data_IF_425810991926
#
_entry.id   IF_425810991926
#
_cell.length_a   1.000
_cell.length_b   1.000
_cell.length_c   1.000
_cell.angle_alpha   90.00
_cell.angle_beta   90.00
_cell.angle_gamma   90.00
#
_symmetry.space_group_name_H-M   'P 1'
#
loop_
_entity.id
_entity.type
_entity.pdbx_description
1 polymer ?
#
# COMPACT_ATOMS: atom_id res chain seq x y z
N UNK A 1 -16.37 -24.38 -13.96
CA UNK A 1 -14.97 -23.69 -14.58
C UNK A 1 -13.86 -22.75 -13.55
N UNK A 2 -13.38 -23.22 -13.69
CA UNK A 2 -11.87 -22.53 -12.77
C UNK A 2 -12.32 -20.60 -13.59
N UNK A 3 -12.17 -20.08 -12.18
CA UNK A 3 -12.17 -18.38 -12.71
C UNK A 3 -11.33 -17.89 -13.60
N UNK A 4 -11.41 -17.41 -14.31
CA UNK A 4 -10.74 -16.61 -15.69
C UNK A 4 -10.20 -17.21 -16.26
N UNK A 5 -10.88 -18.13 -16.92
CA UNK A 5 -10.61 -19.03 -17.96
C UNK A 5 -10.63 -20.78 -17.56
N UNK A 6 -10.62 -21.35 -18.79
CA UNK A 6 -10.68 -22.84 -18.64
C UNK A 6 -9.08 -23.51 -18.51
N UNK A 7 -8.02 -22.62 -19.17
CA UNK A 7 -6.91 -22.98 -19.36
C UNK A 7 -6.17 -22.84 -17.98
N UNK A 8 -6.83 -21.89 -17.46
CA UNK A 8 -5.71 -21.48 -16.04
C UNK A 8 -6.50 -22.47 -14.89
N UNK A 9 -7.26 -23.76 -14.77
CA UNK A 9 -7.57 -24.37 -13.95
C UNK A 9 -6.08 -26.37 -14.44
N UNK A 10 -5.52 -25.65 -15.36
CA UNK A 10 -4.43 -27.02 -15.73
C UNK A 10 -3.24 -26.52 -14.41
N UNK A 11 -2.55 -27.39 -14.46
CA UNK A 11 -2.03 -27.67 -13.46
C UNK A 11 -0.40 -27.40 -14.16
N UNK A 12 0.83 -26.90 -13.87
CA UNK A 12 2.25 -26.81 -14.34
C UNK A 12 1.67 -25.31 -14.79
N UNK A 13 3.11 -25.44 -16.01
CA UNK A 13 3.16 -23.76 -16.81
C UNK A 13 2.37 -24.12 -17.67
N UNK A 14 1.30 -22.64 -18.19
CA UNK A 14 0.17 -22.78 -18.96
C UNK A 14 1.12 -21.45 -20.28
N UNK A 15 1.35 -21.61 -20.95
CA UNK A 15 1.60 -20.66 -21.78
C UNK A 15 0.28 -20.24 -23.22
N UNK A 16 0.70 -18.99 -23.95
CA UNK A 16 -0.21 -19.27 -24.79
C UNK A 16 0.82 -20.63 -26.15
N UNK A 17 -0.29 -20.44 -26.87
CA UNK A 17 0.30 -21.78 -28.33
C UNK A 17 1.07 -21.05 -29.14
N UNK A 18 2.22 -21.59 -29.76
CA UNK A 18 3.48 -20.78 -30.25
C UNK A 18 4.23 -19.97 -29.15
N UNK A 19 4.15 -19.98 -28.42
CA UNK A 19 5.27 -19.25 -27.31
C UNK A 19 6.45 -19.77 -27.04
N UNK A 20 7.27 -19.14 -26.70
CA UNK A 20 8.81 -20.05 -26.86
C UNK A 20 8.80 -20.03 -25.15
N UNK A 21 9.55 -20.87 -24.69
CA UNK A 21 10.12 -20.97 -23.37
C UNK A 21 9.95 -20.53 -22.29
N UNK A 22 9.19 -20.76 -21.26
CA UNK A 22 9.46 -20.11 -19.89
C UNK A 22 10.94 -19.93 -19.45
N UNK A 23 11.69 -19.03 -18.65
CA UNK A 23 12.37 -18.92 -18.14
C UNK A 23 12.81 -20.09 -17.26
N UNK A 24 13.63 -21.05 -16.67
CA UNK A 24 14.01 -22.03 -16.65
C UNK A 24 14.64 -21.59 -15.02
N UNK A 25 14.68 -20.65 -14.30
CA UNK A 25 15.89 -20.74 -13.43
C UNK A 25 14.29 -19.31 -12.45
N UNK A 26 13.26 -20.10 -12.45
CA UNK A 26 12.16 -19.50 -11.82
C UNK A 26 12.09 -20.80 -10.76
N UNK A 27 12.04 -20.29 -9.58
CA UNK A 27 12.28 -21.18 -7.95
C UNK A 27 10.36 -21.24 -7.22
N UNK A 28 9.95 -19.82 -7.70
CA UNK A 28 8.49 -19.67 -7.49
C UNK A 28 7.56 -21.41 -7.77
N UNK A 29 6.64 -21.76 -6.96
CA UNK A 29 5.92 -23.12 -6.86
C UNK A 29 4.80 -22.38 -7.76
N UNK A 30 4.51 -21.40 -7.72
CA UNK A 30 3.37 -20.96 -8.29
C UNK A 30 3.28 -19.61 -9.05
N UNK A 31 3.24 -18.80 -9.70
CA UNK A 31 3.71 -17.52 -10.34
C UNK A 31 2.62 -16.99 -12.09
N UNK A 32 1.85 -16.02 -11.86
CA UNK A 32 0.90 -15.48 -13.29
C UNK A 32 1.86 -13.99 -13.81
N UNK A 33 1.74 -14.12 -14.64
CA UNK A 33 1.86 -12.76 -15.53
C UNK A 33 0.83 -12.50 -16.18
N UNK A 34 0.73 -11.51 -15.77
CA UNK A 34 -0.94 -10.44 -16.43
C UNK A 34 -0.64 -8.77 -17.04
N UNK A 35 -1.72 -8.68 -17.83
CA UNK A 35 -1.76 -7.40 -18.50
C UNK A 35 -2.59 -6.63 -17.44
N UNK A 36 -1.87 -5.50 -16.81
CA UNK A 36 -2.92 -4.22 -16.10
C UNK A 36 -3.49 -4.02 -17.15
N UNK A 37 -3.42 -3.33 -18.00
CA UNK A 37 -3.99 -2.62 -19.02
C UNK A 37 -5.91 -3.74 -19.20
N UNK A 38 -5.39 -4.69 -20.14
CA UNK A 38 -6.42 -5.84 -20.40
C UNK A 38 -6.81 -6.51 -19.56
N UNK A 39 -6.62 -7.00 -18.28
CA UNK A 39 -6.54 -8.43 -17.48
C UNK A 39 -6.08 -9.24 -17.75
N UNK A 40 -5.67 -9.15 -19.16
CA UNK A 40 -4.94 -10.35 -19.71
C UNK A 40 -4.08 -11.46 -19.16
N UNK A 41 -4.66 -12.47 -18.72
CA UNK A 41 -2.99 -13.38 -18.51
C UNK A 41 -1.99 -14.05 -19.24
N UNK A 42 -0.91 -13.87 -19.64
CA UNK A 42 -0.28 -14.02 -20.32
C UNK A 42 0.54 -15.28 -20.59
N UNK A 43 0.93 -15.60 -19.16
CA UNK A 43 1.09 -17.15 -18.78
C UNK A 43 1.20 -17.29 -17.12
N UNK A 44 1.40 -18.68 -16.72
CA UNK A 44 1.19 -18.71 -15.64
C UNK A 44 1.35 -20.15 -15.23
N UNK A 45 1.61 -20.30 -13.90
CA UNK A 45 2.25 -21.63 -12.96
C UNK A 45 1.01 -22.12 -12.08
N UNK A 46 0.26 -23.25 -12.08
CA UNK A 46 -0.53 -23.44 -10.66
C UNK A 46 -1.21 -22.18 -10.25
N UNK A 47 -1.78 -21.66 -11.30
CA UNK A 47 -2.34 -19.80 -10.87
C UNK A 47 -3.11 -20.39 -9.59
N UNK A 48 -4.01 -21.37 -9.29
CA UNK A 48 -4.87 -21.21 -8.71
C UNK A 48 -4.14 -22.36 -7.13
N UNK A 49 -3.12 -22.65 -7.74
CA UNK A 49 -2.71 -23.20 -6.44
C UNK A 49 -2.75 -22.51 -4.79
N UNK A 50 -3.32 -22.84 -3.68
CA UNK A 50 -3.38 -21.91 -2.58
C UNK A 50 -1.77 -22.26 -1.86
N UNK A 51 -1.76 -20.69 -1.60
CA UNK A 51 0.10 -20.77 -0.59
C UNK A 51 -0.05 -19.28 -0.14
N UNK A 52 0.90 -19.63 1.15
CA UNK A 52 0.54 -18.25 2.50
C UNK A 52 1.13 -17.23 1.41
N UNK A 53 0.86 -15.39 1.77
CA UNK A 53 0.90 -14.56 0.98
C UNK A 53 2.21 -14.00 1.43
N UNK A 54 2.60 -13.97 2.75
CA UNK A 54 3.53 -13.53 3.42
C UNK A 54 2.91 -12.07 3.19
N UNK A 55 4.20 -10.88 2.97
CA UNK A 55 3.92 -9.63 3.01
C UNK A 55 3.24 -9.34 2.00
N UNK A 56 2.84 -9.90 0.74
CA UNK A 56 2.69 -9.53 -0.42
C UNK A 56 1.02 -9.06 -0.20
N UNK A 57 0.05 -9.56 0.63
CA UNK A 57 -1.69 -9.19 1.18
C UNK A 57 -1.54 -8.02 1.60
N UNK A 58 -0.80 -7.29 1.75
CA UNK A 58 -0.72 -5.65 2.37
C UNK A 58 -1.30 -4.71 1.72
N UNK A 59 -0.93 -5.35 0.26
CA UNK A 59 -2.05 -4.60 -0.66
C UNK A 59 -3.55 -4.50 -0.55
N UNK A 60 -3.96 -5.50 0.41
CA UNK A 60 -5.45 -5.09 0.45
C UNK A 60 -5.97 -4.19 1.74
N UNK A 61 -4.72 -4.43 2.58
CA UNK A 61 -4.61 -3.37 3.97
C UNK A 61 -4.53 -1.95 3.37
N UNK A 62 -3.62 -1.77 2.33
CA UNK A 62 -3.28 0.13 1.62
C UNK A 62 -4.55 0.10 0.61
N UNK A 63 -5.21 -1.10 -0.11
CA UNK A 63 -6.36 -0.06 -0.36
C UNK A 63 -7.68 0.12 0.79
N UNK A 64 -7.71 -0.80 1.44
CA UNK A 64 -8.68 -0.18 2.36
C UNK A 64 -8.33 0.92 2.87
N UNK A 65 -7.51 1.33 3.33
CA UNK A 65 -6.78 2.08 3.79
C UNK A 65 -7.24 3.76 2.64
N UNK A 66 -6.72 3.50 1.54
CA UNK A 66 -6.98 4.72 0.49
C UNK A 66 -7.73 4.81 0.50
N UNK A 67 -9.06 3.82 0.52
CA UNK A 67 -10.60 4.42 0.14
C UNK A 67 -11.18 4.51 1.03
N UNK A 68 -10.71 4.53 2.39
CA UNK A 68 -11.39 4.55 3.74
C UNK A 68 -11.19 5.56 4.68
N UNK A 69 -9.57 5.82 4.73
CA UNK A 69 -9.35 6.67 5.39
C UNK A 69 -8.69 7.95 4.56
N UNK A 70 -8.49 9.16 5.69
CA UNK A 70 -8.06 9.97 4.99
C UNK A 70 -6.36 10.67 5.01
N UNK A 71 -6.07 10.69 3.98
CA UNK A 71 -4.30 10.35 3.54
C UNK A 71 -3.57 10.96 4.50
N UNK A 72 -3.78 12.42 4.80
CA UNK A 72 -3.56 13.35 5.71
C UNK A 72 -3.58 13.47 7.38
N UNK A 73 -4.74 12.60 7.91
CA UNK A 73 -5.03 12.12 8.75
C UNK A 73 -3.71 11.42 9.86
N UNK A 74 -3.53 12.71 10.83
CA UNK A 74 -2.75 12.06 11.90
C UNK A 74 -3.00 10.86 12.82
N UNK A 75 -2.03 10.18 12.76
CA UNK A 75 -2.01 8.85 13.50
C UNK A 75 -0.84 9.06 14.22
N UNK A 76 -0.95 8.79 15.84
CA UNK A 76 -0.47 8.72 16.89
C UNK A 76 -0.16 7.21 17.38
N UNK A 77 1.01 7.10 17.25
CA UNK A 77 1.56 5.24 17.64
C UNK A 77 1.88 4.84 18.93
N UNK A 78 1.53 4.02 19.15
CA UNK A 78 1.23 3.09 20.38
C UNK A 78 1.98 2.26 20.73
N UNK A 79 2.17 1.65 21.57
CA UNK A 79 2.81 0.60 22.34
C UNK A 79 2.62 -0.88 21.36
N UNK A 80 1.31 -0.87 21.45
CA UNK A 80 0.98 -2.20 20.53
C UNK A 80 2.23 -1.90 19.04
N UNK A 81 1.47 -0.77 18.56
CA UNK A 81 2.08 -0.84 16.86
C UNK A 81 3.68 -1.02 17.30
N UNK A 82 4.55 -0.54 18.65
CA UNK A 82 5.74 -0.85 18.60
C UNK A 82 6.17 -2.25 18.63
N UNK A 83 5.45 -2.69 19.35
CA UNK A 83 5.08 -4.61 20.01
C UNK A 83 5.50 -5.52 18.51
N UNK A 84 4.77 -4.90 17.40
CA UNK A 84 4.64 -5.84 16.27
C UNK A 84 5.40 -6.28 15.92
N UNK A 85 5.46 -7.89 15.85
CA UNK A 85 5.79 -9.13 15.31
C UNK A 85 6.69 -8.74 13.88
N UNK A 86 7.90 -9.32 13.72
CA UNK A 86 8.84 -8.91 12.51
C UNK A 86 9.22 -7.42 11.95
N UNK A 87 9.04 -7.21 10.72
CA UNK A 87 9.92 -6.56 10.09
C UNK A 87 8.69 -4.97 10.83
N UNK A 88 9.15 -4.00 10.94
CA UNK A 88 9.11 -2.45 12.15
C UNK A 88 9.46 -1.47 10.93
N UNK A 89 9.09 -0.31 10.68
CA UNK A 89 9.90 1.05 10.27
C UNK A 89 9.50 1.85 11.06
N UNK A 90 9.24 1.87 12.61
CA UNK A 90 9.65 2.65 13.95
C UNK A 90 8.49 3.29 14.07
N UNK A 91 6.99 2.79 13.52
CA UNK A 91 6.14 3.35 14.70
C UNK A 91 6.19 3.15 15.89
N UNK A 92 6.49 4.27 16.52
CA UNK A 92 6.53 4.09 18.15
C UNK A 92 5.47 4.96 19.20
N UNK A 93 5.41 5.17 20.04
CA UNK A 93 4.84 5.84 21.62
C UNK A 93 5.46 7.41 20.79
N UNK A 94 4.40 8.00 20.86
CA UNK A 94 4.22 9.60 20.95
C UNK A 94 4.97 10.19 19.40
N UNK A 95 5.12 8.84 18.76
CA UNK A 95 5.25 9.81 17.23
C UNK A 95 4.33 9.50 16.91
N UNK A 96 4.39 10.80 16.04
CA UNK A 96 3.05 11.33 14.92
C UNK A 96 3.40 11.08 13.42
N UNK A 97 2.58 10.28 12.85
CA UNK A 97 2.21 9.81 10.99
C UNK A 97 1.19 10.31 10.93
N UNK A 98 1.05 10.77 9.94
CA UNK A 98 -0.11 10.65 8.61
C UNK A 98 -0.71 9.42 8.16
N UNK A 99 -1.42 8.83 7.74
CA UNK A 99 -2.28 7.58 7.14
C UNK A 99 -0.92 7.05 5.55
N UNK A 100 -1.12 8.45 5.01
CA UNK A 100 -0.03 8.00 3.97
C UNK A 100 1.18 8.12 4.17
N UNK A 101 2.17 8.31 5.49
CA UNK A 101 2.51 8.27 5.97
C UNK A 101 3.66 6.79 6.32
N UNK A 102 2.41 6.18 6.99
CA UNK A 102 2.03 4.81 7.54
C UNK A 102 1.90 3.58 5.89
N UNK A 103 1.02 4.12 4.97
CA UNK A 103 0.96 3.49 3.82
C UNK A 103 2.22 3.54 3.21
N UNK A 104 3.46 4.28 3.53
CA UNK A 104 4.88 4.32 2.59
C UNK A 104 5.52 3.41 3.48
N UNK A 105 5.29 3.11 4.88
CA UNK A 105 6.31 1.98 5.67
C UNK A 105 5.84 0.82 5.52
N UNK A 106 4.23 0.88 5.02
CA UNK A 106 3.61 -0.74 4.93
C UNK A 106 4.16 -1.09 3.49
N UNK A 107 4.29 -0.65 2.81
CA UNK A 107 4.42 -0.65 1.22
C UNK A 107 5.89 -1.05 0.72
N UNK A 108 6.95 0.28 1.22
CA UNK A 108 8.35 0.01 0.61
C UNK A 108 9.00 -0.65 1.69
N UNK A 109 9.08 -0.84 2.76
CA UNK A 109 9.45 -1.53 3.85
C UNK A 109 8.86 -2.86 4.67
N UNK A 110 7.68 -3.30 4.37
CA UNK A 110 6.85 -4.13 4.90
C UNK A 110 6.70 -3.90 6.81
N UNK A 111 6.37 -2.95 7.00
CA UNK A 111 6.27 -1.98 8.34
C UNK A 111 4.91 -3.15 8.86
N UNK A 112 5.05 -4.17 9.91
CA UNK A 112 4.19 -4.59 10.53
C UNK A 112 3.71 -3.97 11.64
N UNK A 113 4.29 -2.87 12.14
CA UNK A 113 4.07 -1.63 13.18
C UNK A 113 3.17 -0.58 12.09
N UNK A 114 3.16 -0.62 11.49
CA UNK A 114 2.48 0.29 9.95
C UNK A 114 1.23 -0.79 9.83
N UNK A 115 1.16 -1.90 9.37
CA UNK A 115 0.09 -2.57 8.99
C UNK A 115 -0.71 -2.48 10.51
N UNK A 116 -0.73 -2.61 11.51
CA UNK A 116 -1.26 -2.32 13.06
C UNK A 116 -1.89 -0.89 12.98
N UNK A 117 -0.98 -0.05 13.13
CA UNK A 117 -1.45 1.51 13.58
C UNK A 117 -2.66 1.27 12.36
N UNK A 118 -2.33 0.87 10.78
CA UNK A 118 -3.26 1.57 9.79
C UNK A 118 -4.41 0.34 10.30
N UNK A 119 -4.31 -0.75 10.91
CA UNK A 119 -6.04 -1.64 11.07
C UNK A 119 -6.30 -1.16 12.53
N UNK A 120 -5.69 -0.31 13.47
CA UNK A 120 -6.57 0.47 14.18
C UNK A 120 -7.58 1.46 14.09
N UNK A 121 -7.14 2.26 12.30
CA UNK A 121 -8.01 2.81 11.75
C UNK A 121 -9.10 2.86 11.32
N UNK A 122 -8.71 1.65 10.44
CA UNK A 122 -10.12 0.97 10.15
C UNK A 122 -10.88 -0.05 10.94
N UNK A 123 -10.68 -0.23 12.34
CA UNK A 123 -11.39 -0.42 13.06
C UNK A 123 -11.12 -1.24 14.19
N UNK A 124 -9.63 -1.91 13.98
CA UNK A 124 -9.14 -3.08 15.05
C UNK A 124 -9.04 -3.94 13.69
N UNK A 125 -8.52 -4.91 14.49
CA UNK A 125 -7.70 -6.09 13.76
C UNK A 125 -8.26 -7.11 12.94
N UNK A 126 -9.64 -7.63 14.03
CA UNK A 126 -10.36 -8.34 13.21
C UNK A 126 -11.25 -7.27 12.56
N UNK A 127 -11.79 -6.34 12.33
CA UNK A 127 -12.42 -6.03 11.13
C UNK A 127 -12.00 -5.34 10.37
N UNK A 128 -10.60 -5.12 10.53
CA UNK A 128 -10.11 -4.93 9.17
C UNK A 128 -9.77 -6.41 8.55
N UNK A 129 -8.89 -7.69 9.45
CA UNK A 129 -9.56 -8.76 8.20
C UNK A 129 -10.31 -8.85 7.79
N UNK A 130 -11.82 -8.75 8.55
CA UNK A 130 -13.13 -8.99 7.92
C UNK A 130 -13.23 -8.17 6.29
N UNK A 131 -12.71 -6.80 6.63
CA UNK A 131 -12.90 -5.91 5.53
C UNK A 131 -12.04 -6.12 3.93
N UNK A 132 -10.69 -6.88 4.97
CA UNK A 132 -9.28 -7.28 3.46
C UNK A 132 -10.15 -8.30 2.99
N UNK A 133 -10.92 -9.25 3.29
CA UNK A 133 -11.10 -10.66 3.07
C UNK A 133 -12.85 -9.90 2.24
N UNK A 134 -13.79 -9.64 2.85
CA UNK A 134 -14.40 -8.82 1.88
C UNK A 134 -14.36 -8.17 0.43
N UNK A 135 -13.05 -7.80 0.78
CA UNK A 135 -12.63 -6.71 -0.70
C UNK A 135 -11.90 -7.88 -1.33
N UNK A 136 -11.05 -8.84 -0.83
CA UNK A 136 -10.55 -9.88 -1.83
C UNK A 136 -11.62 -10.63 -2.32
N UNK A 137 -13.24 -10.89 -1.87
CA UNK A 137 -14.24 -11.83 -2.25
C UNK A 137 -14.73 -11.01 -3.81
N UNK A 138 -14.98 -9.67 -3.50
CA UNK A 138 -15.28 -8.31 -4.13
C UNK A 138 -14.81 -8.39 -5.07
N UNK A 139 -13.26 -8.64 -4.93
CA UNK A 139 -12.42 -8.59 -6.54
C UNK A 139 -12.05 -10.35 -6.87
N UNK A 140 -13.27 -10.85 -7.05
CA UNK A 140 -13.45 -12.31 -7.22
C UNK A 140 -12.57 -13.28 -6.93
N UNK A 141 -11.69 -12.69 -5.79
CA UNK A 141 -10.54 -13.84 -5.14
C UNK A 141 -11.56 -14.65 -4.46
N UNK A 142 -11.31 -16.45 -4.78
CA UNK A 142 -11.64 -17.60 -4.34
C UNK A 142 -10.62 -18.07 -3.56
N UNK A 143 -9.20 -18.26 -3.27
CA UNK A 143 -8.45 -18.74 -3.44
C UNK A 143 -7.95 -18.17 -1.64
N UNK A 144 -7.73 -16.81 -1.52
CA UNK A 144 -7.66 -15.71 -0.68
C UNK A 144 -8.00 -15.85 0.40
N UNK A 145 -7.79 -16.05 2.18
CA UNK A 145 -8.20 -16.11 2.72
C UNK A 145 -7.30 -15.33 3.73
N UNK A 146 -7.22 -13.98 4.20
CA UNK A 146 -6.44 -13.48 4.84
C UNK A 146 -6.92 -13.37 6.43
N UNK A 147 -5.52 -13.69 7.17
CA UNK A 147 -5.79 -14.42 8.84
C UNK A 147 -5.11 -13.29 9.28
N UNK A 148 -4.39 -12.59 8.84
CA UNK A 148 -3.70 -11.04 9.59
C UNK A 148 -3.77 -9.97 8.74
N UNK A 149 -3.72 -8.75 8.79
CA UNK A 149 -3.52 -7.44 8.02
C UNK A 149 -2.10 -7.85 7.99
N UNK A 150 -0.78 -8.20 8.19
CA UNK A 150 0.70 -8.00 7.90
C UNK A 150 1.22 -9.02 7.09
N UNK A 151 0.09 -10.44 7.09
CA UNK A 151 0.21 -11.23 6.34
C UNK A 151 1.44 -12.33 6.92
N UNK A 152 2.04 -12.06 8.65
CA UNK A 152 1.83 -13.06 9.36
C UNK A 152 0.82 -14.38 9.54
N UNK A 153 1.76 -15.46 9.44
CA UNK A 153 1.63 -16.92 9.31
C UNK A 153 0.34 -17.05 10.71
N UNK A 154 -0.99 -17.41 10.40
CA UNK A 154 -1.96 -17.96 10.93
C UNK A 154 -3.04 -18.78 10.10
N UNK A 155 -4.04 -19.51 10.75
CA UNK A 155 -5.10 -20.60 10.56
C UNK A 155 -5.72 -20.12 9.66
N UNK A 156 -5.28 -21.18 8.22
CA UNK A 156 -6.37 -20.86 7.34
C UNK A 156 -5.42 -19.72 6.26
N UNK A 157 -4.72 -19.11 6.85
CA UNK A 157 -4.13 -17.58 5.62
C UNK A 157 -3.74 -18.52 4.23
N UNK A 158 -4.12 -17.98 3.00
CA UNK A 158 -3.98 -18.34 2.19
C UNK A 158 -4.09 -17.73 0.68
N UNK A 159 -3.34 -17.80 -0.42
CA UNK A 159 -4.00 -16.55 -1.66
C UNK A 159 -3.38 -17.45 -2.61
N UNK A 160 -3.68 -17.20 -3.86
CA UNK A 160 -3.06 -17.90 -4.89
C UNK A 160 -2.41 -16.63 -6.04
N UNK A 161 -1.61 -17.40 -6.86
CA UNK A 161 -0.85 -16.15 -7.70
C UNK A 161 -1.86 -15.32 -8.73
N UNK A 162 -3.02 -16.33 -9.13
CA UNK A 162 -4.25 -15.43 -9.69
C UNK A 162 -4.82 -14.50 -8.97
N UNK A 163 -5.47 -14.73 -7.47
CA UNK A 163 -5.76 -13.29 -6.89
C UNK A 163 -4.85 -12.38 -6.61
N UNK A 164 -3.86 -12.55 -6.38
CA UNK A 164 -2.97 -11.73 -6.47
C UNK A 164 -2.75 -10.95 -7.76
N UNK A 165 -2.79 -11.70 -8.51
CA UNK A 165 -3.13 -11.00 -10.01
C UNK A 165 -4.53 -9.97 -9.89
N UNK A 166 -5.62 -10.40 -9.40
CA UNK A 166 -6.83 -9.70 -9.11
C UNK A 166 -6.42 -8.37 -8.37
N UNK A 167 -5.60 -8.48 -7.18
CA UNK A 167 -5.24 -7.42 -6.28
C UNK A 167 -4.45 -6.20 -6.98
N UNK A 168 -3.09 -6.65 -7.29
CA UNK A 168 -2.71 -5.83 -8.02
C UNK A 168 -2.68 -5.26 -8.84
N UNK A 169 -4.08 -5.50 -10.13
CA UNK A 169 -4.47 -4.85 -11.05
C UNK A 169 -5.40 -4.26 -10.40
N UNK A 170 -6.26 -4.40 -9.63
CA UNK A 170 -6.86 -3.49 -9.33
C UNK A 170 -6.28 -2.13 -8.40
N UNK A 171 -5.58 -2.41 -7.61
CA UNK A 171 -4.38 -1.62 -6.92
C UNK A 171 -3.62 -0.78 -7.59
N UNK A 172 -3.30 -1.24 -8.61
CA UNK A 172 -2.28 -0.39 -9.83
C UNK A 172 -2.94 0.57 -10.71
N UNK A 173 -4.42 0.09 -10.33
CA UNK A 173 -5.41 1.46 -11.17
C UNK A 173 -5.47 2.56 -10.32
N UNK A 174 -5.40 1.82 -9.12
CA UNK A 174 -5.22 3.23 -8.01
C UNK A 174 -4.09 4.59 -8.13
N UNK A 175 -4.20 6.07 -8.48
CA UNK A 175 -2.94 6.77 -8.24
C UNK A 175 -1.99 6.78 -7.21
N UNK A 176 -2.64 7.00 -6.03
CA UNK A 176 -1.84 6.95 -4.53
C UNK A 176 -1.31 5.68 -4.60
N UNK A 177 -1.80 4.31 -4.90
CA UNK A 177 -1.26 2.73 -4.84
C UNK A 177 0.02 3.53 -5.62
N UNK A 178 -0.11 3.10 -6.67
CA UNK A 178 1.15 3.89 -8.03
C UNK A 178 2.35 4.26 -7.22
N UNK A 179 1.83 5.14 -6.83
CA UNK A 179 2.91 6.62 -6.64
C UNK A 179 3.73 6.04 -5.12
N UNK A 180 3.25 5.53 -4.27
CA UNK A 180 3.53 4.44 -3.23
C UNK A 180 4.77 3.43 -3.65
N UNK A 181 4.32 2.77 -4.22
CA UNK A 181 5.11 1.63 -4.42
C UNK A 181 6.09 1.94 -5.84
N UNK A 182 6.11 2.78 -6.33
CA UNK A 182 7.00 3.17 -7.56
C UNK A 182 8.12 3.50 -6.80
N UNK A 183 7.93 4.37 -5.84
CA UNK A 183 8.57 5.18 -5.01
C UNK A 183 10.12 4.71 -4.50
N UNK A 184 11.39 4.75 -5.14
CA UNK A 184 12.66 4.57 -4.03
C UNK A 184 13.11 4.70 -3.00
N UNK A 185 12.45 5.98 -3.09
CA UNK A 185 13.25 6.42 -1.27
C UNK A 185 11.95 7.07 -0.96
N UNK A 186 11.98 7.54 0.28
CA UNK A 186 10.78 8.17 1.01
C UNK A 186 11.52 8.19 2.70
N UNK A 187 11.23 9.78 3.30
CA UNK A 187 11.40 10.09 4.74
C UNK A 187 10.35 9.38 5.54
N UNK A 188 10.91 8.38 6.71
CA UNK A 188 9.97 8.39 7.09
C UNK A 188 10.16 9.09 8.57
N UNK A 189 9.66 9.58 9.43
CA UNK A 189 9.13 10.33 10.37
C UNK A 189 9.72 9.52 11.43
N UNK A 190 10.66 9.95 12.73
CA UNK A 190 10.71 9.97 13.80
C UNK A 190 9.88 9.48 15.00
N UNK A 191 10.40 9.91 16.07
CA UNK A 191 9.32 9.77 17.28
C UNK A 191 10.35 10.47 18.33
N UNK A 192 9.16 10.57 19.70
CA UNK A 192 10.34 11.41 20.63
C UNK A 192 11.20 10.29 21.76
N UNK A 193 11.81 10.72 22.15
CA UNK A 193 12.51 9.50 23.46
C UNK A 193 11.50 9.09 24.00
N UNK A 194 11.76 7.88 24.46
CA UNK A 194 11.33 6.57 25.44
C UNK A 194 11.74 7.08 26.69
N UNK A 195 10.95 6.84 28.23
CA UNK A 195 11.35 7.17 29.77
C UNK A 195 12.45 6.00 29.68
N UNK A 196 13.65 7.01 30.11
CA UNK A 196 15.09 6.36 30.16
C UNK A 196 15.68 6.10 28.72
N UNK A 197 15.40 6.39 27.68
CA UNK A 197 16.27 7.16 26.56
C UNK A 197 16.58 8.53 26.79
N UNK A 198 17.61 8.83 26.14
CA UNK A 198 18.25 10.73 26.13
C UNK A 198 18.25 11.10 24.83
N UNK A 199 18.13 10.68 23.91
CA UNK A 199 17.57 11.37 22.76
C UNK A 199 15.96 10.86 22.04
N UNK A 200 15.83 12.19 21.44
CA UNK A 200 14.84 11.54 19.92
C UNK A 200 15.32 11.03 19.26
N UNK A 201 14.77 10.13 18.47
CA UNK A 201 14.80 8.88 17.23
C UNK A 201 14.33 10.13 16.39
N UNK A 202 15.49 10.38 15.18
CA UNK A 202 14.84 10.99 14.31
C UNK A 202 14.24 10.31 12.80
N UNK A 203 13.76 11.37 12.30
CA UNK A 203 13.12 11.11 10.74
C UNK A 203 14.53 10.48 10.05
N UNK A 204 14.01 9.44 9.17
CA UNK A 204 15.32 9.19 8.19
C UNK A 204 15.08 8.58 6.83
N UNK A 205 16.12 8.54 5.96
CA UNK A 205 15.56 7.83 4.63
C UNK A 205 15.27 6.71 4.83
N UNK A 206 14.14 6.17 3.97
CA UNK A 206 13.68 4.69 3.72
C UNK A 206 13.95 4.24 2.65
N UNK A 207 14.55 3.24 2.00
CA UNK A 207 14.84 2.96 0.84
C UNK A 207 13.76 1.59 0.33
N UNK A 208 12.93 1.68 -0.77
CA UNK A 208 12.00 0.39 -1.11
C UNK A 208 12.64 -1.36 -1.50
N UNK A 209 12.31 -1.57 -0.75
CA UNK A 209 12.89 -2.95 -0.31
C UNK A 209 12.71 -4.04 -1.83
N UNK A 210 11.99 -3.41 -3.16
CA UNK A 210 11.23 -3.94 -4.23
C UNK A 210 12.73 -3.68 -5.03
N UNK A 211 14.06 -4.49 -4.99
CA UNK A 211 14.71 -4.50 -5.95
C UNK A 211 14.91 -3.96 -7.80
N UNK A 212 13.60 -4.60 -7.93
CA UNK A 212 13.10 -4.63 -9.11
C UNK A 212 13.12 -3.06 -9.51
N UNK A 213 12.66 -1.94 -8.80
CA UNK A 213 12.71 -0.91 -9.26
C UNK A 213 13.85 0.20 -9.44
N UNK A 214 14.71 -0.88 -8.98
CA UNK A 214 16.35 -0.18 -9.29
C UNK A 214 17.45 -0.64 -10.50
N UNK A 215 17.09 -1.92 -11.20
CA UNK A 215 17.36 -2.91 -11.64
C UNK A 215 16.73 -3.08 -13.34
N UNK A 216 15.61 -2.98 -13.33
CA UNK A 216 14.64 -3.36 -14.11
C UNK A 216 14.12 -2.29 -14.98
N UNK A 217 14.36 -1.54 -16.57
CA UNK A 217 13.88 -0.57 -17.12
C UNK A 217 12.24 -0.41 -17.51
N UNK A 218 11.83 0.35 -16.60
CA UNK A 218 10.72 0.41 -16.63
C UNK A 218 9.62 -0.07 -15.75
N UNK A 219 10.59 -0.14 -14.20
CA UNK A 219 9.89 -0.64 -13.27
C UNK A 219 8.52 -0.34 -12.83
N UNK A 220 7.49 -0.39 -12.41
CA UNK A 220 6.11 0.24 -11.72
C UNK A 220 6.13 -0.01 -9.69
N UNK A 221 7.22 -0.80 -9.63
CA UNK A 221 7.38 -1.32 -8.15
C UNK A 221 6.05 -2.80 -8.22
N UNK A 222 5.66 -2.48 -6.48
CA UNK A 222 4.90 -4.05 -5.92
C UNK A 222 5.93 -4.04 -4.96
N UNK A 223 5.17 -5.30 -4.07
CA UNK A 223 5.76 -5.84 -2.56
C UNK A 223 6.47 -7.09 -2.86
N UNK A 224 7.37 -7.21 -1.79
CA UNK A 224 7.78 -8.47 -1.53
C UNK A 224 7.39 -8.95 0.25
N UNK A 225 7.20 -10.70 0.06
CA UNK A 225 7.51 -10.65 1.34
C UNK A 225 8.03 -11.82 1.26
N UNK A 226 8.01 -12.21 3.17
CA UNK A 226 8.87 -13.66 3.50
C UNK A 226 8.03 -14.20 5.14
N UNK A 227 7.52 -15.44 5.04
CA UNK A 227 7.43 -16.51 6.19
C UNK A 227 8.52 -17.16 6.39
N UNK A 228 8.70 -18.24 7.09
CA UNK A 228 9.20 -18.92 7.30
C UNK A 228 8.17 -20.61 6.41
N UNK A 229 6.81 -20.37 6.57
CA UNK A 229 5.72 -21.06 5.57
C UNK A 229 5.54 -20.50 4.54
N UNK A 230 5.47 -19.16 4.21
CA UNK A 230 5.49 -18.84 3.06
C UNK A 230 6.39 -18.93 2.04
N UNK A 231 7.90 -19.04 2.29
CA UNK A 231 9.46 -18.66 1.88
C UNK A 231 9.08 -16.59 0.87
N UNK A 232 9.74 -16.91 -0.04
CA UNK A 232 9.71 -15.83 -0.82
C UNK A 232 8.41 -15.67 -1.57
N UNK A 233 7.68 -14.72 -1.37
CA UNK A 233 7.04 -14.36 -2.25
C UNK A 233 7.08 -12.91 -2.89
N UNK A 234 6.60 -12.68 -3.85
CA UNK A 234 6.96 -11.33 -4.93
C UNK A 234 6.14 -10.99 -5.67
N UNK A 235 5.66 -9.64 -5.79
CA UNK A 235 4.68 -8.96 -6.95
C UNK A 235 5.81 -7.98 -7.75
N UNK A 236 6.13 -7.73 -8.60
CA UNK A 236 6.29 -6.77 -9.73
C UNK A 236 5.92 -6.31 -10.82
N UNK A 237 5.69 -4.97 -10.98
CA UNK A 237 5.07 -4.56 -12.30
C UNK A 237 6.09 -3.90 -12.94
N UNK A 238 6.25 -3.63 -14.50
CA UNK A 238 6.74 -2.89 -15.12
C UNK A 238 5.78 -2.49 -16.63
N UNK A 239 6.03 -1.03 -17.05
CA UNK A 239 5.73 -0.79 -18.55
C UNK A 239 6.46 -1.07 -19.33
N UNK A 240 6.52 -1.23 -20.73
CA UNK A 240 7.63 -1.13 -21.72
C UNK A 240 6.24 -0.91 -22.82
N UNK A 241 6.83 0.34 -23.59
CA UNK A 241 5.52 0.60 -24.92
C UNK A 241 4.15 0.61 -24.89
N UNK A 242 3.70 1.35 -23.30
CA UNK A 242 2.38 1.75 -23.44
C UNK A 242 1.64 -0.33 -22.68
N UNK A 243 3.19 -1.04 -23.02
CA UNK A 243 1.80 -2.82 -22.04
C UNK A 243 2.63 -2.18 -20.52
N UNK A 244 1.50 -2.63 -19.59
CA UNK A 244 2.04 -2.99 -18.39
C UNK A 244 1.62 -3.80 -18.22
N UNK A 245 2.47 -4.50 -17.44
CA UNK A 245 2.79 -6.76 -16.87
C UNK A 245 2.80 -6.01 -15.60
N UNK A 246 2.15 -7.06 -15.06
CA UNK A 246 2.85 -7.45 -13.37
C UNK A 246 2.69 -8.99 -13.84
N UNK A 247 4.15 -9.49 -12.60
CA UNK A 247 4.25 -10.57 -12.29
C UNK A 247 4.21 -10.52 -10.56
N UNK A 248 3.41 -12.00 -9.93
CA UNK A 248 3.04 -12.63 -9.48
C UNK A 248 4.04 -13.99 -8.89
N UNK A 249 4.24 -13.92 -7.50
CA UNK A 249 5.20 -15.11 -7.61
C UNK A 249 5.22 -15.60 -5.56
N UNK A 250 4.52 -16.79 -6.10
CA UNK A 250 4.56 -17.47 -4.50
C UNK A 250 5.41 -19.01 -4.54
N UNK A 251 5.73 -18.84 -2.74
CA UNK A 251 6.47 -19.88 -2.56
C UNK A 251 7.99 -20.30 -3.34
N UNK A 252 8.34 -19.18 -3.57
CA UNK A 252 9.64 -19.25 -4.10
C UNK A 252 11.22 -19.22 -2.67
N UNK A 253 12.13 -19.41 -3.89
CA UNK A 253 13.63 -19.42 -3.12
C UNK A 253 14.30 -17.94 -3.67
N UNK A 254 15.71 -18.19 -2.84
CA UNK A 254 16.61 -16.84 -3.11
C UNK A 254 17.58 -17.19 -4.59
N UNK A 255 17.26 -18.74 -4.38
CA UNK A 255 18.05 -19.40 -5.66
C UNK A 255 17.21 -20.56 -6.41
N UNK A 256 17.81 -20.15 -8.27
CA UNK A 256 19.28 -19.92 -8.58
C UNK A 256 19.37 -18.46 -7.95
N UNK A 257 18.58 -17.70 -8.41
CA UNK A 257 18.80 -16.14 -8.30
C UNK A 257 17.83 -15.74 -7.56
N UNK A 258 17.94 -14.12 -7.11
CA UNK A 258 16.82 -13.06 -6.94
C UNK A 258 15.64 -13.63 -6.91
N UNK A 259 14.81 -13.57 -5.84
CA UNK A 259 13.35 -13.03 -6.57
C UNK A 259 12.95 -11.61 -7.69
N UNK A 260 13.52 -10.80 -7.33
CA UNK A 260 13.46 -9.15 -8.51
C UNK A 260 13.82 -9.97 -9.53
N UNK A 261 15.06 -10.83 -9.67
CA UNK A 261 15.55 -11.14 -11.04
C UNK A 261 14.87 -12.28 -11.48
N UNK A 262 14.00 -13.01 -10.84
CA UNK A 262 12.90 -14.38 -11.34
C UNK A 262 11.61 -13.58 -11.74
N UNK A 263 11.46 -12.65 -11.16
CA UNK A 263 10.56 -11.32 -12.03
C UNK A 263 10.70 -10.78 -13.00
N UNK A 264 11.97 -10.28 -13.31
CA UNK A 264 12.23 -9.95 -14.05
C UNK A 264 12.56 -10.76 -15.56
N UNK A 265 12.83 -12.09 -15.35
CA UNK A 265 13.11 -12.89 -16.18
C UNK A 265 11.64 -13.13 -16.72
N UNK A 266 10.35 -13.26 -15.79
CA UNK A 266 8.96 -13.27 -16.27
C UNK A 266 8.40 -12.42 -16.97
N UNK A 267 8.83 -10.99 -17.02
CA UNK A 267 8.53 -9.52 -17.18
C UNK A 267 9.10 -9.76 -18.80
N UNK A 268 10.28 -9.81 -18.90
CA UNK A 268 10.69 -10.15 -20.47
C UNK A 268 10.23 -11.00 -21.16
N UNK A 269 10.25 -12.39 -20.76
CA UNK A 269 8.89 -13.31 -21.72
C UNK A 269 7.63 -12.73 -22.09
N UNK A 270 6.97 -12.44 -20.85
CA UNK A 270 5.38 -11.42 -20.71
C UNK A 270 5.68 -10.04 -21.61
N UNK A 271 6.80 -9.54 -22.29
CA UNK A 271 6.92 -8.30 -22.99
C UNK A 271 7.16 -8.98 -24.04
N UNK A 272 8.16 -10.22 -24.36
CA UNK A 272 8.23 -11.00 -25.83
C UNK A 272 6.76 -11.78 -26.49
N UNK A 273 5.70 -11.81 -25.71
CA UNK A 273 4.90 -12.68 -26.52
C UNK A 273 3.88 -11.45 -27.12
N UNK A 274 2.84 -12.00 -27.63
CA UNK A 274 2.08 -10.96 -28.72
C UNK A 274 1.05 -10.31 -27.41
N UNK A 275 0.76 -8.91 -27.77
CA UNK A 275 -0.26 -8.41 -27.13
C UNK A 275 -1.06 -9.00 -26.80
N UNK A 276 -2.05 -9.50 -27.76
CA UNK A 276 -3.22 -10.29 -27.69
C UNK A 276 -2.79 -11.99 -27.12
N UNK A 277 -1.90 -11.98 -26.53
CA UNK A 277 -1.71 -13.14 -26.34
C UNK A 277 -2.04 -13.50 -24.79
N UNK A 278 -3.18 -14.32 -24.53
CA UNK A 278 -3.70 -15.19 -23.69
C UNK A 278 -4.16 -16.44 -23.24
N UNK A 279 -3.69 -16.94 -22.13
CA UNK A 279 -3.98 -18.11 -21.51
C UNK A 279 -5.92 -17.98 -21.02
N UNK A 280 -5.63 -16.93 -20.75
CA UNK A 280 -7.51 -16.29 -19.45
C UNK A 280 -7.30 -15.01 -19.07
N UNK A 281 -8.41 -14.42 -18.39
CA UNK A 281 -8.19 -13.18 -18.02
C UNK A 281 -8.92 -13.16 -16.78
N UNK A 282 -8.05 -11.64 -15.53
CA UNK A 282 -7.96 -11.77 -14.37
C UNK A 282 -9.99 -11.19 -14.81
N UNK A 283 -10.78 -11.81 -13.45
CA UNK A 283 -12.26 -11.09 -13.57
C UNK A 283 -12.09 -9.72 -13.21
N UNK A 284 -13.48 -8.99 -13.67
CA UNK A 284 -13.27 -7.75 -12.92
C UNK A 284 -14.04 -7.39 -11.85
N UNK A 285 -13.84 -6.73 -10.81
CA UNK A 285 -14.32 -6.84 -9.70
C UNK A 285 -15.80 -6.15 -9.93
N UNK A 286 -16.47 -6.16 -8.23
CA UNK A 286 -17.71 -6.21 -7.85
C UNK A 286 -18.02 -4.51 -8.21
N UNK A 287 -18.65 -3.91 -9.05
CA UNK A 287 -18.85 -2.67 -9.18
C UNK A 287 -18.83 -1.71 -8.19
N UNK A 288 -19.73 -2.54 -6.34
CA UNK A 288 -19.49 -1.37 -5.67
C UNK A 288 -17.95 -1.04 -5.34
N UNK A 289 -16.83 -1.17 -5.60
CA UNK A 289 -15.35 -1.31 -5.87
C UNK A 289 -15.11 0.05 -6.50
N UNK A 290 -15.85 0.03 -7.59
CA UNK A 290 -15.23 1.18 -8.38
C UNK A 290 -16.30 2.07 -8.63
N UNK A 291 -17.00 2.53 -7.47
CA UNK A 291 -18.17 3.40 -7.34
C UNK A 291 -17.48 4.26 -6.02
N UNK A 292 -16.79 3.95 -5.21
CA UNK A 292 -16.12 4.59 -3.83
C UNK A 292 -15.89 5.65 -3.99
N UNK A 293 -16.08 7.15 -3.59
CA UNK A 293 -15.23 8.05 -3.53
C UNK A 293 -14.20 7.99 -3.28
N UNK A 294 -12.55 7.82 -3.71
CA UNK A 294 -11.53 8.36 -2.60
C UNK A 294 -12.07 9.32 -1.13
N UNK A 295 -11.62 9.03 -0.19
CA UNK A 295 -11.25 9.75 1.38
C UNK A 295 -10.98 11.30 0.89
N UNK A 296 -10.03 11.11 -0.17
CA UNK A 296 -9.56 12.77 0.00
C UNK A 296 -10.87 13.22 -1.41
N UNK A 297 -11.71 12.97 -2.11
CA UNK A 297 -12.48 13.17 -2.77
C UNK A 297 -13.60 14.19 -2.24
N UNK A 298 -13.56 13.63 -0.52
CA UNK A 298 -14.61 14.47 0.26
C UNK A 298 -14.15 15.80 0.60
N UNK A 299 -14.47 16.40 0.42
CA UNK A 299 -14.00 17.82 1.05
C UNK A 299 -14.04 17.91 2.85
N UNK A 300 -12.96 18.26 3.04
CA UNK A 300 -12.05 17.57 4.59
C UNK A 300 -13.52 18.60 5.02
N UNK A 301 -14.02 17.14 5.94
CA UNK A 301 -14.99 17.82 7.08
C UNK A 301 -14.27 19.18 7.55
N UNK A 302 -14.61 20.52 7.70
CA UNK A 302 -13.72 21.39 7.81
C UNK A 302 -12.90 20.77 9.62
N UNK A 303 -12.52 21.45 9.80
CA UNK A 303 -11.77 21.92 11.45
C UNK A 303 -13.33 23.29 11.38
N UNK A 304 -13.77 23.07 12.88
CA UNK A 304 -15.12 23.13 12.78
C UNK A 304 -14.54 25.26 12.59
N UNK A 305 -14.59 25.65 11.63
CA UNK A 305 -14.40 27.32 10.85
C UNK A 305 -15.77 28.04 10.97
N UNK A 306 -16.00 28.54 11.91
CA UNK A 306 -17.65 29.32 11.51
C UNK A 306 -17.41 29.47 10.11
N UNK A 307 -19.26 29.23 9.19
CA UNK A 307 -19.44 29.26 7.96
C UNK A 307 -18.71 30.27 7.58
N UNK A 308 -18.19 31.20 6.47
CA UNK A 308 -17.71 32.11 5.70
C UNK A 308 -18.53 33.17 5.84
N UNK A 309 -19.97 32.95 6.01
CA UNK A 309 -20.37 33.94 6.20
C UNK A 309 -21.00 34.22 7.29
N UNK A 310 -20.63 33.65 8.09
CA UNK A 310 -20.68 34.35 9.82
C UNK A 310 -19.36 34.80 9.82
N UNK A 311 -18.21 34.89 8.95
CA UNK A 311 -16.99 35.49 9.21
C UNK A 311 -17.02 37.30 8.82
N UNK A 312 -18.03 37.03 7.49
CA UNK A 312 -18.76 38.02 7.03
C UNK A 312 -19.51 38.98 7.77
N UNK A 313 -20.01 38.65 8.51
CA UNK A 313 -21.20 39.40 9.16
C UNK A 313 -20.70 40.47 10.00
N UNK A 314 -21.71 41.78 9.77
CA UNK A 314 -21.66 42.98 9.89
C UNK A 314 -20.81 43.44 11.61
N UNK A 315 -21.74 42.31 12.73
CA UNK A 315 -21.11 42.12 14.06
C UNK A 315 -20.02 41.64 14.50
N UNK A 316 -19.67 40.56 13.47
CA UNK A 316 -18.27 40.02 13.76
C UNK A 316 -17.22 40.62 13.19
N UNK A 317 -16.95 41.11 12.53
CA UNK A 317 -16.33 42.61 11.57
C UNK A 317 -16.34 43.71 13.29
N UNK A 318 -16.90 43.86 12.87
CA UNK A 318 -16.95 45.04 14.23
C UNK A 318 -16.36 44.40 15.52
N UNK A 319 -16.46 43.39 16.20
CA UNK A 319 -15.95 42.46 16.87
C UNK A 319 -14.61 42.33 17.06
N UNK A 320 -13.90 41.95 15.83
CA UNK A 320 -12.54 42.01 15.29
C UNK A 320 -12.10 43.29 15.31
N UNK A 321 -12.55 44.28 14.96
CA UNK A 321 -12.04 45.41 15.12
C UNK A 321 -11.83 46.26 16.20
N UNK A 322 -13.10 46.17 17.06
CA UNK A 322 -12.55 46.82 18.36
C UNK A 322 -11.73 46.18 19.53
N UNK A 323 -11.42 44.49 18.90
CA UNK A 323 -10.25 43.73 20.07
C UNK A 323 -8.70 44.52 19.07
N UNK A 324 -8.92 44.05 17.98
CA UNK A 324 -7.63 44.89 17.48
C UNK A 324 -7.49 46.20 17.64
N UNK A 325 -8.30 47.22 18.20
CA UNK A 325 -8.42 48.57 18.54
C UNK A 325 -7.82 48.36 19.94
N UNK A 326 -8.51 47.33 20.67
CA UNK A 326 -7.68 47.65 22.29
C UNK A 326 -6.58 47.08 22.76
N UNK A 327 -6.48 45.87 22.01
CA UNK A 327 -4.98 45.82 21.88
C UNK A 327 -3.77 46.19 20.86
N UNK A 328 -4.32 47.38 19.86
CA UNK A 328 -2.54 48.09 19.84
C UNK A 328 -3.01 49.66 20.89
N UNK A 329 -4.02 50.08 21.34
CA UNK A 329 -4.52 51.07 22.14
C UNK A 329 -3.41 50.35 23.92
N UNK A 330 -3.45 49.46 24.16
CA UNK A 330 -2.97 48.25 24.91
C UNK A 330 -1.27 49.01 24.82
N UNK A 331 -1.01 48.66 23.79
CA UNK A 331 0.64 48.34 23.75
C UNK A 331 0.97 49.95 23.58
N UNK A 332 0.96 50.80 23.18
CA UNK A 332 0.51 52.68 23.05
C UNK A 332 0.78 52.71 24.38
N UNK A 333 -0.11 52.38 25.41
CA UNK A 333 -0.14 52.57 27.02
C UNK A 333 1.38 52.09 27.71
N UNK A 334 1.70 50.58 27.49
CA UNK A 334 2.43 49.97 27.46
C UNK A 334 4.26 50.69 27.54
N UNK A 335 4.18 51.03 26.02
CA UNK A 335 5.34 51.47 25.25
C UNK A 335 5.43 53.52 25.93
N UNK A 336 4.33 54.00 26.01
CA UNK A 336 4.33 55.30 27.36
C UNK A 336 4.57 55.03 28.41
N UNK A 337 4.25 53.82 29.47
CA UNK A 337 4.98 53.70 30.41
C UNK A 337 6.38 53.32 30.99
N UNK A 338 6.51 52.19 29.43
CA UNK A 338 8.22 52.28 29.59
C UNK A 338 9.29 53.64 29.28
N UNK A 339 8.84 54.57 29.02
CA UNK A 339 9.05 55.41 28.64
C UNK A 339 9.52 56.66 29.49
N UNK A 340 8.04 56.44 30.41
CA UNK A 340 8.53 57.17 31.64
C UNK A 340 9.33 56.69 32.77
N UNK A 341 9.73 55.42 32.66
CA UNK A 341 10.92 54.85 33.67
C UNK A 341 11.85 55.40 33.20
N UNK A 342 12.24 55.88 32.41
CA UNK A 342 13.53 55.81 31.65
C UNK A 342 13.56 56.97 31.66
N UNK A 343 13.08 58.69 31.95
CA UNK A 343 13.35 59.82 32.57
C UNK A 343 12.91 59.53 33.75
#
# INVERSE_FOLDING_TARGET
>A
KPIGGEMLGRCDVITPDGAGPVPNDISAESWLIADLNTGNVVAAKDPHARHRPASVIKVLVAMEAINNLNLNQAVVGTQEDANSEGTRVGVDVGGTYTVRQLLTGLLMNSGNDAAHALAVQLGGMDETVAKINDMAQKLGARDTRAATPSGLDGPGMSTSAYDLGLFYKYAFADPTFADLVSAPKATFPGHPAKPGERDDHPAYEMTNDNKLLYNYPGALGGKTGYTDDAQQTFVGAAERDGRRLVVTMLRGTRLPIAPWEQAAHLLDYGFSTPRDASIGKLVDPDPSLLTKPHADDTPSAQAAGLPAEAINSVPVRVGVTIIGAMIVFGLILAARSLNRRQA
#
